data_IF_513387702705
#
_entry.id   IF_513387702705
#
_cell.length_a   1.000
_cell.length_b   1.000
_cell.length_c   1.000
_cell.angle_alpha   90.00
_cell.angle_beta   90.00
_cell.angle_gamma   90.00
#
_symmetry.space_group_name_H-M   'P 1'
#
loop_
_entity.id
_entity.type
_entity.pdbx_description
1 polymer ?
#
# COMPACT_ATOMS: atom_id res chain seq x y z
N UNK A 1 -13.55 -13.55 9.97
CA UNK A 1 -12.97 -12.84 10.79
C UNK A 1 -11.18 -13.34 10.52
N UNK A 2 -10.34 -14.74 10.31
CA UNK A 2 -9.12 -15.11 10.20
C UNK A 2 -8.41 -13.75 9.11
N UNK A 3 -9.37 -13.50 7.95
CA UNK A 3 -8.76 -13.14 6.89
C UNK A 3 -8.69 -11.48 7.33
N UNK A 4 -9.55 -10.98 8.05
CA UNK A 4 -9.41 -9.65 9.23
C UNK A 4 -8.70 -9.28 9.64
N UNK A 5 -8.24 -10.12 10.71
CA UNK A 5 -7.13 -10.20 11.51
C UNK A 5 -5.77 -10.24 10.62
N UNK A 6 -5.33 -11.00 9.71
CA UNK A 6 -4.33 -11.21 8.64
C UNK A 6 -3.76 -9.96 7.85
N UNK A 7 -5.43 -9.27 7.37
CA UNK A 7 -5.06 -7.90 7.04
C UNK A 7 -4.63 -6.73 8.09
N UNK A 8 -4.94 -6.67 9.06
CA UNK A 8 -4.66 -5.95 9.80
C UNK A 8 -3.76 -5.94 10.57
N UNK A 9 -2.79 -7.06 11.47
CA UNK A 9 -1.55 -7.77 11.00
C UNK A 9 -0.62 -6.88 9.94
N UNK A 10 -0.98 -7.15 9.09
CA UNK A 10 -0.10 -6.64 8.28
C UNK A 10 0.29 -5.31 7.78
N UNK A 11 -0.59 -4.43 8.03
CA UNK A 11 -0.86 -2.97 8.06
C UNK A 11 -0.63 -2.47 8.97
N UNK A 12 -0.43 -3.45 9.98
CA UNK A 12 0.38 -2.96 11.60
C UNK A 12 1.92 -3.53 11.49
N UNK A 13 2.16 -4.55 10.90
CA UNK A 13 3.48 -4.96 10.66
C UNK A 13 4.46 -4.48 9.45
N UNK A 14 3.87 -3.56 8.37
CA UNK A 14 3.83 -2.60 7.28
C UNK A 14 4.60 -1.40 7.96
N UNK A 15 3.15 -0.53 8.73
CA UNK A 15 3.55 0.58 9.09
C UNK A 15 4.75 0.74 10.24
N UNK A 16 4.88 -0.22 11.16
CA UNK A 16 5.70 -0.47 12.16
C UNK A 16 7.18 -0.40 11.73
N UNK A 17 7.34 -1.25 10.18
CA UNK A 17 8.23 -1.52 9.32
C UNK A 17 8.81 -0.56 8.91
N UNK A 18 8.02 0.54 8.73
CA UNK A 18 8.64 1.53 7.48
C UNK A 18 9.25 2.64 8.75
N UNK A 19 8.25 2.89 9.85
CA UNK A 19 8.92 3.62 11.21
C UNK A 19 10.27 2.83 11.82
N UNK A 20 10.51 1.39 11.33
CA UNK A 20 11.85 1.38 12.05
C UNK A 20 12.85 1.26 11.22
N UNK A 21 12.68 1.22 9.78
CA UNK A 21 13.67 1.19 8.63
C UNK A 21 13.96 2.68 8.49
N UNK A 22 13.22 3.49 8.86
CA UNK A 22 13.83 5.05 9.05
C UNK A 22 14.37 5.27 10.28
N UNK A 23 14.21 4.59 11.58
CA UNK A 23 14.87 4.88 12.61
C UNK A 23 16.45 3.92 12.42
N UNK A 24 16.32 3.00 11.69
CA UNK A 24 17.87 2.07 11.58
C UNK A 24 18.45 2.50 10.34
N UNK A 25 18.05 2.95 9.36
CA UNK A 25 18.86 3.18 8.10
C UNK A 25 19.47 4.54 8.13
N UNK A 26 19.29 5.53 9.41
CA UNK A 26 19.80 6.89 9.05
C UNK A 26 19.42 7.47 7.80
N UNK A 27 18.41 7.19 7.31
CA UNK A 27 18.30 7.63 5.91
C UNK A 27 18.05 9.27 6.33
N UNK A 28 18.46 10.26 5.57
CA UNK A 28 18.01 11.45 5.25
C UNK A 28 17.25 11.79 5.10
N UNK A 29 15.85 12.46 5.47
CA UNK A 29 14.63 12.79 5.20
C UNK A 29 14.12 12.85 3.99
N UNK A 30 15.14 13.63 3.25
CA UNK A 30 14.52 14.07 1.89
C UNK A 30 14.55 13.05 0.75
N UNK A 31 14.98 11.47 1.42
CA UNK A 31 15.35 10.46 0.40
C UNK A 31 14.18 9.48 0.99
N UNK A 32 14.04 9.61 2.19
CA UNK A 32 12.87 8.78 2.30
C UNK A 32 10.88 9.29 2.21
N UNK A 33 11.00 10.61 1.90
CA UNK A 33 10.29 11.46 1.56
C UNK A 33 10.16 11.39 -0.18
N UNK A 34 11.29 11.16 -0.64
CA UNK A 34 10.89 10.84 -2.19
C UNK A 34 10.64 9.45 -2.62
N UNK A 35 11.07 8.44 -1.68
CA UNK A 35 10.67 7.29 -1.84
C UNK A 35 8.94 6.99 -1.72
N UNK A 36 9.03 7.60 -0.24
CA UNK A 36 7.62 7.04 -0.06
C UNK A 36 6.43 8.31 -1.23
N UNK A 37 6.89 8.84 -1.42
CA UNK A 37 6.19 10.11 -2.21
C UNK A 37 6.16 9.43 -3.48
N UNK A 38 6.98 8.67 -4.46
CA UNK A 38 7.04 8.02 -5.47
C UNK A 38 6.42 6.90 -5.41
N UNK A 39 6.25 5.71 -4.55
CA UNK A 39 5.60 4.65 -4.45
C UNK A 39 4.48 5.08 -3.61
N UNK A 40 3.80 5.98 -3.09
CA UNK A 40 1.91 6.15 -2.91
C UNK A 40 1.72 6.64 -4.52
N UNK A 41 2.33 7.27 -5.31
CA UNK A 41 1.92 7.73 -6.31
C UNK A 41 1.60 6.89 -7.82
N UNK A 42 2.55 5.78 -7.77
CA UNK A 42 2.84 4.46 -8.07
C UNK A 42 1.73 3.35 -7.55
N UNK A 43 1.12 3.36 -6.44
CA UNK A 43 0.01 3.09 -6.06
C UNK A 43 -0.86 3.12 -6.07
N UNK A 44 -1.44 4.70 -6.28
CA UNK A 44 -2.27 5.03 -6.68
C UNK A 44 -2.68 4.94 -8.14
N UNK A 45 -1.89 5.41 -8.92
CA UNK A 45 -1.66 4.75 -10.45
C UNK A 45 -2.16 3.49 -10.90
N UNK A 46 -1.75 2.98 -9.78
CA UNK A 46 -2.19 1.18 -10.50
C UNK A 46 -3.73 0.81 -9.58
N UNK A 47 -3.79 1.43 -8.59
CA UNK A 47 -5.05 0.98 -8.37
C UNK A 47 -6.40 2.04 -9.04
N UNK A 48 -5.90 2.93 -9.62
CA UNK A 48 -7.16 3.57 -10.72
C UNK A 48 -6.72 3.18 -12.01
N UNK A 49 -5.65 2.54 -12.39
CA UNK A 49 -5.32 1.67 -13.50
C UNK A 49 -6.33 0.83 -13.30
N UNK A 50 -6.00 -0.74 -12.78
CA UNK A 50 -6.92 -1.77 -12.57
C UNK A 50 -8.03 -1.29 -12.90
N UNK A 51 -9.07 -0.05 -12.54
CA UNK A 51 -10.55 -0.44 -12.91
C UNK A 51 -10.94 -0.24 -14.11
N UNK A 52 -9.79 0.02 -15.53
CA UNK A 52 -10.28 0.63 -16.67
C UNK A 52 -9.78 -0.56 -17.36
N UNK A 53 -8.23 -1.58 -16.85
CA UNK A 53 -7.70 -2.36 -17.51
C UNK A 53 -8.05 -3.62 -17.11
N UNK A 54 -9.07 -4.66 -17.35
CA UNK A 54 -8.98 -6.19 -17.36
C UNK A 54 -7.64 -6.61 -16.90
N UNK A 55 -6.84 -6.23 -17.75
CA UNK A 55 -5.17 -7.65 -17.72
C UNK A 55 -4.84 -6.85 -15.97
N UNK A 56 -4.75 -6.23 -15.94
CA UNK A 56 -4.25 -5.11 -14.68
C UNK A 56 -5.27 -5.77 -13.73
N UNK A 57 -6.50 -5.60 -13.77
CA UNK A 57 -7.35 -5.96 -12.79
C UNK A 57 -6.95 -7.54 -12.46
N UNK A 58 -6.61 -8.77 -13.63
CA UNK A 58 -6.52 -10.32 -13.04
C UNK A 58 -4.95 -10.35 -12.53
N UNK A 59 -4.13 -9.49 -13.00
CA UNK A 59 -2.92 -9.76 -12.25
C UNK A 59 -2.71 -9.23 -10.66
N UNK A 60 -3.42 -8.15 -10.50
CA UNK A 60 -3.96 -7.52 -9.09
C UNK A 60 -4.24 -8.40 -8.38
N UNK A 61 -5.67 -8.73 -8.83
CA UNK A 61 -6.29 -10.04 -7.85
C UNK A 61 -5.65 -11.10 -7.74
N UNK A 62 -4.81 -11.71 -8.99
CA UNK A 62 -4.16 -12.87 -8.61
C UNK A 62 -3.15 -12.68 -6.98
N UNK A 63 -2.60 -11.70 -7.33
CA UNK A 63 -1.73 -11.20 -6.35
C UNK A 63 -2.39 -10.70 -4.67
N UNK A 64 -3.52 -9.79 -5.18
CA UNK A 64 -3.64 -9.46 -3.98
C UNK A 64 -4.94 -9.63 -3.62
N UNK A 65 -6.01 -10.58 -3.77
CA UNK A 65 -7.37 -11.13 -3.91
C UNK A 65 -7.62 -11.45 -2.26
N UNK A 66 -6.44 -12.20 -1.68
CA UNK A 66 -6.44 -12.79 -0.63
C UNK A 66 -6.33 -11.64 1.11
N UNK A 67 -6.21 -10.41 0.26
CA UNK A 67 -6.12 -9.57 0.74
C UNK A 67 -6.76 -8.13 0.45
N UNK A 68 -7.74 -8.15 -0.54
CA UNK A 68 -8.61 -7.17 -0.82
C UNK A 68 -9.59 -7.11 -0.07
N UNK A 69 -11.21 -6.25 0.12
CA UNK A 69 -11.99 -6.80 0.34
C UNK A 69 -12.97 -6.57 -0.84
N UNK A 70 -13.77 -7.32 -0.94
CA UNK A 70 -14.75 -7.04 -1.83
C UNK A 70 -15.58 -5.63 -2.71
N UNK A 71 -15.20 -4.91 -1.96
CA UNK A 71 -15.38 -3.56 -2.24
C UNK A 71 -14.79 -2.53 -2.99
N UNK A 72 -13.26 -3.13 -2.49
CA UNK A 72 -11.73 -2.93 -2.65
C UNK A 72 -11.49 -3.11 -4.17
N UNK A 73 -12.06 -4.24 -4.17
CA UNK A 73 -12.08 -5.11 -6.14
C UNK A 73 -12.63 -4.44 -7.26
N UNK A 74 -13.93 -3.38 -6.38
CA UNK A 74 -13.99 -2.46 -7.14
C UNK A 74 -13.94 -1.27 -7.61
N UNK A 75 -12.57 -1.00 -7.50
CA UNK A 75 -11.45 0.05 -7.85
C UNK A 75 -11.57 1.31 -6.75
N UNK A 76 -11.94 1.04 -5.74
CA UNK A 76 -11.45 1.65 -4.60
C UNK A 76 -10.07 1.46 -4.28
N UNK A 77 -9.66 3.03 -3.45
CA UNK A 77 -8.38 2.95 -3.27
C UNK A 77 -8.17 1.82 -2.16
N UNK A 78 -7.00 1.46 -1.86
CA UNK A 78 -6.19 -0.09 -1.17
C UNK A 78 -5.92 -0.14 0.19
N UNK A 79 -5.82 -0.46 1.51
CA UNK A 79 -5.48 -0.66 2.57
C UNK A 79 -3.90 0.25 1.90
N UNK A 80 -3.54 -0.60 1.61
CA UNK A 80 -1.89 -0.20 0.72
C UNK A 80 -1.61 1.09 0.14
N UNK A 81 -2.76 1.57 -0.23
CA UNK A 81 -2.32 3.09 -0.91
C UNK A 81 -2.44 3.74 0.53
N UNK A 82 -3.24 3.86 1.41
CA UNK A 82 -3.70 4.30 2.72
C UNK A 82 -2.45 4.37 3.38
N UNK A 83 -1.75 3.06 3.75
CA UNK A 83 -0.22 2.87 4.60
C UNK A 83 0.25 3.58 3.93
N UNK A 84 0.87 3.80 2.37
CA UNK A 84 2.04 4.55 1.86
C UNK A 84 1.65 6.10 1.97
N UNK A 85 0.30 6.61 1.65
CA UNK A 85 0.21 8.54 1.81
C UNK A 85 0.11 8.45 3.30
N UNK A 86 0.13 7.87 4.23
CA UNK A 86 -0.09 8.26 5.46
C UNK A 86 1.13 8.18 6.31
N UNK A 87 2.53 7.28 5.52
CA UNK A 87 3.59 6.80 6.00
C UNK A 87 4.73 8.60 5.46
N UNK A 88 4.25 8.96 3.86
CA UNK A 88 4.43 9.99 3.54
C UNK A 88 4.00 10.97 4.30
N UNK A 89 2.89 11.44 4.99
CA UNK A 89 2.50 12.86 5.64
C UNK A 89 3.42 12.52 6.58
N UNK A 90 3.78 11.44 7.38
CA UNK A 90 4.44 11.72 8.65
C UNK A 90 5.88 11.59 8.54
N UNK A 91 6.71 11.83 7.81
CA UNK A 91 7.96 11.90 7.86
C UNK A 91 8.39 13.51 7.65
#
# INVERSE_FOLDING_TARGET
MRQELFRKAIHLSTNSFISLAYLFLYIPKIWMTILLGIASVMFVVIDLGRTRDGWLSKIFGKLFNGMLRSHELDGKLTGASYVLIGSFISV
#
